data_IF_452238415991
#
_entry.id   IF_452238415991
#
_cell.length_a   1.000
_cell.length_b   1.000
_cell.length_c   1.000
_cell.angle_alpha   90.00
_cell.angle_beta   90.00
_cell.angle_gamma   90.00
#
_symmetry.space_group_name_H-M   'P 1'
#
loop_
_entity.id
_entity.type
_entity.pdbx_description
1 polymer ?
#
# COMPACT_ATOMS: atom_id res chain seq x y z
N UNK A 1 -0.17 -7.28 13.84
CA UNK A 1 -0.13 -8.51 12.90
C UNK A 1 -1.68 -8.92 12.20
N UNK A 2 -2.61 -9.64 13.01
CA UNK A 2 -3.51 -10.25 13.09
C UNK A 2 -5.22 -9.03 13.56
N UNK A 3 -4.60 -8.18 13.79
CA UNK A 3 -5.58 -7.27 14.66
C UNK A 3 -6.79 -6.63 13.38
N UNK A 4 -6.49 -6.70 12.41
CA UNK A 4 -7.34 -6.27 11.25
C UNK A 4 -8.50 -7.67 11.02
N UNK A 5 -8.15 -8.69 11.57
CA UNK A 5 -8.89 -10.20 11.22
C UNK A 5 -10.04 -9.91 12.71
N UNK A 6 -11.32 -10.29 12.16
CA UNK A 6 -12.00 -10.95 13.13
C UNK A 6 -11.97 -12.32 13.45
N UNK A 7 -11.35 -12.77 14.68
CA UNK A 7 -11.31 -13.96 14.73
C UNK A 7 -11.60 -14.28 16.59
N UNK A 8 -11.84 -15.43 17.10
CA UNK A 8 -12.64 -15.86 18.35
C UNK A 8 -11.50 -15.00 19.01
N UNK A 9 -10.15 -15.60 18.85
CA UNK A 9 -9.12 -15.22 20.04
C UNK A 9 -8.41 -13.54 19.80
N UNK A 10 -8.89 -12.88 19.28
CA UNK A 10 -9.26 -11.54 19.34
C UNK A 10 -10.03 -10.87 19.46
N UNK A 11 -10.63 -10.54 18.55
CA UNK A 11 -11.79 -9.89 18.26
C UNK A 11 -13.41 -10.46 19.64
N UNK A 12 -13.54 -11.85 19.57
CA UNK A 12 -14.57 -12.83 20.01
C UNK A 12 -14.20 -12.72 21.59
N UNK A 13 -13.11 -12.64 22.39
CA UNK A 13 -12.62 -12.68 23.80
C UNK A 13 -13.04 -11.82 24.24
N UNK A 14 -12.35 -10.57 23.68
CA UNK A 14 -12.22 -9.01 24.06
C UNK A 14 -13.68 -8.52 24.46
N UNK A 15 -14.90 -8.87 22.96
CA UNK A 15 -15.95 -8.72 23.32
C UNK A 15 -16.72 -8.87 25.07
N UNK A 16 -16.21 -10.34 24.73
CA UNK A 16 -16.73 -11.05 26.10
C UNK A 16 -16.23 -10.70 27.28
N UNK A 17 -15.41 -10.64 27.41
CA UNK A 17 -14.81 -10.38 29.08
C UNK A 17 -14.29 -9.60 29.74
N UNK A 18 -13.65 -9.09 30.34
CA UNK A 18 -13.47 -7.85 31.17
C UNK A 18 -12.48 -8.07 31.87
N UNK A 19 -11.29 -7.25 32.03
CA UNK A 19 -10.95 -6.13 30.88
C UNK A 19 -10.18 -6.58 30.07
N UNK A 20 -11.08 -5.89 29.08
CA UNK A 20 -10.12 -5.71 27.12
C UNK A 20 -8.90 -4.77 27.47
N UNK A 21 -7.55 -5.10 27.49
CA UNK A 21 -6.67 -3.86 27.42
C UNK A 21 -5.55 -4.49 25.62
N UNK A 22 -4.88 -3.04 25.70
CA UNK A 22 -4.14 -3.80 24.44
C UNK A 22 -2.47 -3.95 25.27
N UNK A 23 -1.80 -4.95 24.68
CA UNK A 23 -0.51 -4.61 25.07
C UNK A 23 0.74 -4.10 24.89
N UNK A 24 1.50 -3.74 24.98
CA UNK A 24 2.51 -2.43 24.94
C UNK A 24 3.41 -2.81 23.01
N UNK A 25 3.09 -3.79 22.82
CA UNK A 25 3.70 -3.77 21.26
C UNK A 25 2.44 -3.30 20.22
N UNK A 26 1.12 -3.69 20.60
CA UNK A 26 -0.08 -3.07 19.83
C UNK A 26 -0.18 -1.68 20.48
N UNK A 27 0.28 -1.15 21.23
CA UNK A 27 0.01 0.18 21.69
C UNK A 27 1.28 1.50 20.87
N UNK A 28 2.41 0.72 20.77
CA UNK A 28 3.15 1.21 20.33
C UNK A 28 2.90 1.34 18.89
N UNK A 29 2.59 0.52 18.11
CA UNK A 29 1.94 0.49 16.90
C UNK A 29 1.11 0.97 16.40
N UNK A 30 0.32 1.27 17.38
CA UNK A 30 -1.07 2.06 16.79
C UNK A 30 -0.72 3.63 17.46
N UNK A 31 -0.08 3.97 18.21
CA UNK A 31 0.58 5.68 18.57
C UNK A 31 1.30 5.75 16.95
N UNK A 32 2.43 4.88 16.73
CA UNK A 32 3.02 5.09 15.51
C UNK A 32 2.09 5.34 13.95
N UNK A 33 1.25 4.51 14.07
CA UNK A 33 0.09 4.38 13.04
C UNK A 33 -0.51 5.95 12.97
N UNK A 34 -1.25 6.49 14.06
CA UNK A 34 -2.24 7.64 13.94
C UNK A 34 -0.78 8.78 14.09
N UNK A 35 0.54 8.88 14.69
CA UNK A 35 1.09 10.13 14.55
C UNK A 35 1.54 10.40 12.71
N UNK A 36 1.42 8.86 12.21
CA UNK A 36 2.37 8.88 10.80
C UNK A 36 0.65 9.39 9.68
N UNK A 37 -0.60 8.98 10.22
CA UNK A 37 -1.49 9.28 9.05
C UNK A 37 -2.82 10.16 9.77
N UNK A 38 -2.92 10.39 11.02
CA UNK A 38 -4.36 10.80 11.53
C UNK A 38 -3.94 12.38 12.05
N UNK A 39 -2.17 12.68 12.18
CA UNK A 39 -2.39 14.28 12.98
C UNK A 39 -1.77 15.12 12.00
N UNK A 40 -3.07 15.67 11.57
CA UNK A 40 -2.87 16.89 10.62
C UNK A 40 -2.23 18.30 11.23
N UNK A 41 -1.74 18.26 12.60
CA UNK A 41 -0.91 19.02 13.03
C UNK A 41 0.71 18.81 13.18
N UNK A 42 1.46 17.87 12.42
CA UNK A 42 2.56 17.52 12.16
C UNK A 42 2.95 18.23 10.40
N UNK A 43 3.08 19.50 9.87
CA UNK A 43 3.45 19.86 8.70
C UNK A 43 4.62 19.52 8.71
N UNK A 44 5.71 19.56 9.79
CA UNK A 44 7.27 19.26 9.66
C UNK A 44 7.44 18.05 9.05
N UNK A 45 6.97 17.35 9.04
CA UNK A 45 7.02 15.73 8.18
C UNK A 45 6.60 15.66 7.12
N UNK A 46 6.09 16.50 6.29
CA UNK A 46 5.77 16.82 4.67
C UNK A 46 7.12 17.00 4.32
N UNK A 47 7.76 16.53 2.55
CA UNK A 47 7.03 15.50 2.03
C UNK A 47 6.58 14.31 2.47
N UNK A 48 5.55 13.58 2.68
CA UNK A 48 5.21 12.11 2.88
C UNK A 48 5.11 11.34 1.84
N UNK A 49 6.46 10.45 1.88
CA UNK A 49 6.24 9.70 0.49
C UNK A 49 5.87 7.89 1.43
N UNK A 50 4.73 7.58 0.67
CA UNK A 50 4.60 5.76 0.27
C UNK A 50 5.66 4.85 -0.79
N UNK A 51 6.05 3.72 -0.13
CA UNK A 51 6.48 3.18 -0.92
C UNK A 51 5.84 1.39 -0.90
N UNK A 52 5.40 1.42 -2.03
CA UNK A 52 4.86 0.09 -2.18
C UNK A 52 5.37 -0.69 -2.85
N UNK A 53 5.66 -2.48 -2.59
CA UNK A 53 5.98 -3.42 -3.38
C UNK A 53 5.68 -4.31 -2.95
N UNK A 54 6.09 -5.47 -3.35
CA UNK A 54 6.09 -6.75 -3.79
C UNK A 54 5.45 -7.34 -4.68
N UNK A 55 4.74 -8.57 -4.58
CA UNK A 55 3.77 -9.08 -5.45
C UNK A 55 2.62 -8.22 -6.04
N UNK A 56 2.01 -8.60 -7.11
CA UNK A 56 0.83 -7.87 -7.71
C UNK A 56 -0.32 -8.85 -7.02
N UNK A 57 -0.82 -9.03 -5.52
CA UNK A 57 -1.75 -9.63 -4.98
C UNK A 57 -3.55 -8.54 -4.73
N UNK A 58 -4.08 -8.93 -5.41
CA UNK A 58 -5.21 -7.85 -5.35
C UNK A 58 -5.63 -7.04 -3.89
N UNK A 59 -5.64 -7.57 -3.01
CA UNK A 59 -6.03 -6.79 -1.68
C UNK A 59 -5.03 -5.69 -1.44
N UNK A 60 -3.75 -5.35 -1.96
CA UNK A 60 -2.98 -4.43 -2.08
C UNK A 60 -3.25 -2.85 -2.96
N UNK A 61 -4.31 -3.33 -3.98
CA UNK A 61 -5.06 -2.50 -4.29
C UNK A 61 -5.34 -1.19 -3.69
N UNK A 62 -6.80 -1.44 -2.84
CA UNK A 62 -7.27 -0.70 -2.11
C UNK A 62 -5.96 -0.28 -0.96
N UNK A 63 -5.17 -0.52 -0.23
CA UNK A 63 -4.34 0.31 0.27
C UNK A 63 -3.65 1.45 -0.53
N UNK A 64 -2.96 1.04 -2.06
CA UNK A 64 -2.48 2.14 -2.56
C UNK A 64 -3.53 3.00 -2.92
N UNK A 65 -4.84 2.69 -3.16
CA UNK A 65 -6.55 4.15 -3.12
C UNK A 65 -6.79 4.85 -2.26
N UNK A 66 -6.36 4.21 -0.62
CA UNK A 66 -6.28 4.57 0.43
C UNK A 66 -5.23 5.65 0.56
N UNK A 67 -3.99 5.65 0.38
CA UNK A 67 -2.71 6.21 0.42
C UNK A 67 -2.85 7.08 0.18
N UNK A 68 -3.16 7.27 -1.51
CA UNK A 68 -3.37 8.17 -2.35
C UNK A 68 -3.60 9.85 -1.83
N UNK A 69 -4.75 9.65 -0.76
CA UNK A 69 -5.31 10.36 0.01
C UNK A 69 -4.57 11.09 1.03
N UNK A 70 -3.39 10.71 1.68
CA UNK A 70 -2.64 10.77 2.67
C UNK A 70 -1.26 10.83 2.53
N UNK A 71 -0.35 10.84 1.11
CA UNK A 71 0.83 11.04 0.90
C UNK A 71 1.17 11.99 -0.17
N UNK A 72 1.97 12.89 -0.27
CA UNK A 72 2.90 13.77 -1.01
C UNK A 72 3.34 13.02 -2.86
N UNK A 73 4.51 11.64 -2.25
CA UNK A 73 4.44 11.04 -3.02
C UNK A 73 4.26 9.51 -2.83
N UNK A 74 4.34 8.90 -3.96
CA UNK A 74 4.21 7.50 -3.92
C UNK A 74 4.58 6.35 -4.89
N UNK A 75 5.98 5.64 -4.13
CA UNK A 75 6.91 5.19 -4.97
C UNK A 75 6.64 4.04 -5.53
N UNK A 76 5.96 3.06 -6.70
CA UNK A 76 5.32 2.00 -6.79
C UNK A 76 6.67 0.92 -7.33
N UNK A 77 7.10 0.21 -6.93
CA UNK A 77 8.01 -0.69 -7.38
C UNK A 77 7.63 -2.42 -7.20
N UNK A 78 8.79 -3.44 -7.96
CA UNK A 78 8.39 -4.91 -7.33
C UNK A 78 7.09 -5.54 -8.38
N UNK A 79 6.54 -6.15 -7.99
CA UNK A 79 5.98 -7.08 -9.09
C UNK A 79 4.61 -6.40 -9.12
N UNK A 80 4.14 -5.37 -8.48
CA UNK A 80 2.97 -4.28 -8.32
C UNK A 80 2.87 -3.31 -9.69
N UNK A 81 4.67 -2.78 -9.75
CA UNK A 81 4.75 -2.36 -10.95
C UNK A 81 4.80 -2.58 -11.95
N UNK A 82 4.64 -3.37 -12.29
CA UNK A 82 4.36 -4.25 -13.81
C UNK A 82 3.19 -4.15 -14.55
N UNK A 83 2.05 -4.58 -13.26
CA UNK A 83 0.83 -3.65 -14.14
C UNK A 83 0.33 -2.29 -14.00
N UNK A 84 1.10 -1.17 -13.62
CA UNK A 84 1.01 -0.10 -13.82
C UNK A 84 1.89 -0.09 -15.51
N UNK A 85 2.90 -0.46 -15.35
CA UNK A 85 3.22 -0.29 -16.87
C UNK A 85 2.77 -1.10 -18.05
N UNK A 86 2.25 -1.84 -17.62
CA UNK A 86 1.78 -2.64 -18.50
C UNK A 86 0.09 -2.16 -19.00
N UNK A 87 -0.03 -1.58 -18.17
CA UNK A 87 -1.58 -0.08 -18.66
C UNK A 87 -1.11 1.17 -19.43
N UNK A 88 -0.17 1.28 -18.67
CA UNK A 88 1.11 2.23 -19.91
C UNK A 88 1.25 1.92 -21.53
N UNK A 89 1.22 0.59 -21.91
CA UNK A 89 1.30 0.01 -22.97
C UNK A 89 2.68 -0.39 -23.37
N UNK A 90 3.37 -0.29 -21.86
CA UNK A 90 5.00 -1.11 -21.98
C UNK A 90 4.77 -2.65 -21.90
N UNK A 91 6.17 -3.19 -22.42
CA UNK A 91 6.23 -4.78 -22.53
C UNK A 91 6.87 -4.84 -21.27
N UNK A 92 6.20 -6.34 -20.49
CA UNK A 92 6.32 -6.90 -19.69
C UNK A 92 7.06 -7.90 -19.74
N UNK A 93 6.74 -8.69 -21.18
CA UNK A 93 7.66 -9.76 -21.07
C UNK A 93 6.25 -11.00 -19.63
N UNK A 94 7.17 -12.21 -19.01
CA UNK A 94 6.46 -12.77 -18.40
C UNK A 94 6.58 -12.24 -16.58
N UNK A 95 6.60 -10.92 -16.53
CA UNK A 95 6.66 -10.65 -15.45
C UNK A 95 5.38 -10.83 -14.47
N UNK A 96 5.04 -11.21 -13.40
CA UNK A 96 4.38 -10.77 -12.69
C UNK A 96 3.18 -9.93 -12.90
N UNK A 97 1.91 -9.84 -13.38
CA UNK A 97 0.82 -8.71 -13.74
C UNK A 97 -0.93 -9.22 -13.31
N UNK A 98 -1.28 -8.66 -12.54
CA UNK A 98 -2.55 -8.56 -12.31
C UNK A 98 -3.56 -7.60 -12.98
N UNK A 99 -4.48 -8.32 -14.14
CA UNK A 99 -5.35 -7.80 -15.09
C UNK A 99 -6.45 -6.61 -14.49
N UNK A 100 -6.53 -6.79 -13.03
CA UNK A 100 -7.64 -6.07 -12.27
C UNK A 100 -6.67 -4.48 -12.10
N UNK A 101 -5.50 -4.99 -11.35
CA UNK A 101 -4.80 -3.75 -11.54
C UNK A 101 -4.33 -3.04 -12.24
N UNK A 102 -4.62 -3.88 -13.95
CA UNK A 102 -4.05 -3.12 -15.40
C UNK A 102 -5.05 -2.21 -15.71
N UNK A 103 -6.41 -2.79 -15.67
CA UNK A 103 -7.70 -2.08 -15.98
C UNK A 103 -7.61 -0.93 -14.80
N UNK A 104 -7.39 -1.17 -13.39
CA UNK A 104 -7.73 0.21 -12.48
C UNK A 104 -6.62 1.52 -12.40
N UNK A 105 -5.33 1.31 -12.68
CA UNK A 105 -4.25 1.92 -12.69
C UNK A 105 -4.28 2.93 -13.55
N UNK A 106 -5.26 3.23 -14.92
CA UNK A 106 -5.37 4.57 -15.22
C UNK A 106 -5.90 6.10 -14.31
N UNK A 107 -6.75 4.75 -13.87
CA UNK A 107 -7.76 5.53 -12.42
C UNK A 107 -7.29 6.33 -11.53
N UNK A 108 -6.57 5.08 -11.00
CA UNK A 108 -5.19 5.82 -9.68
C UNK A 108 -4.34 6.70 -10.39
N UNK A 109 -3.85 6.58 -11.35
CA UNK A 109 -2.93 7.66 -11.60
C UNK A 109 -3.62 9.33 -12.17
N UNK A 110 -5.07 9.09 -12.56
CA UNK A 110 -5.46 10.54 -12.61
C UNK A 110 -5.94 10.97 -10.91
N UNK A 111 -6.06 10.36 -10.34
CA UNK A 111 -6.67 10.51 -8.74
C UNK A 111 -5.17 11.19 -8.11
N UNK A 112 -4.30 10.43 -8.07
CA UNK A 112 -2.98 10.93 -8.13
C UNK A 112 -3.03 12.38 -8.36
N UNK A 113 -3.03 12.44 -9.69
CA UNK A 113 -2.43 13.51 -10.66
C UNK A 113 -3.35 14.89 -9.58
N UNK A 114 -4.84 14.76 -9.83
CA UNK A 114 -5.52 15.70 -9.46
C UNK A 114 -5.66 16.27 -7.81
N UNK A 115 -4.74 14.96 -6.93
CA UNK A 115 -4.43 15.46 -5.72
C UNK A 115 -2.91 15.86 -5.42
N UNK A 116 -2.27 16.00 -6.85
CA UNK A 116 -1.01 16.74 -6.60
C UNK A 116 0.42 15.57 -6.17
N UNK A 117 -0.28 14.44 -6.14
CA UNK A 117 0.37 13.16 -5.54
C UNK A 117 1.40 12.32 -6.55
N UNK A 118 2.85 12.95 -6.48
CA UNK A 118 3.82 12.36 -7.45
C UNK A 118 3.69 10.78 -7.47
N UNK A 119 3.60 10.41 -8.39
CA UNK A 119 3.77 8.62 -8.17
C UNK A 119 4.95 8.59 -9.22
N UNK A 120 6.23 7.81 -8.38
CA UNK A 120 7.21 7.33 -8.78
C UNK A 120 7.36 5.72 -9.31
N UNK A 121 7.56 5.82 -10.51
CA UNK A 121 7.95 3.94 -11.19
C UNK A 121 9.88 3.96 -10.52
N UNK A 122 10.02 2.65 -10.79
CA UNK A 122 11.41 2.18 -11.15
C UNK A 122 11.33 2.15 -12.64
N UNK A 123 12.94 3.33 -13.30
CA UNK A 123 13.36 3.70 -14.30
C UNK A 123 13.80 2.58 -14.79
N UNK A 124 14.16 1.67 -14.50
CA UNK A 124 15.14 0.70 -14.83
C UNK A 124 14.75 -0.99 -14.25
N UNK A 125 14.74 -1.80 -14.50
CA UNK A 125 14.47 -2.88 -14.21
C UNK A 125 15.41 -4.55 -14.16
N UNK A 126 15.75 -4.86 -13.50
CA UNK A 126 16.91 -6.43 -13.60
C UNK A 126 15.63 -7.61 -14.00
N UNK A 127 16.15 -7.95 -15.12
CA UNK A 127 15.47 -8.95 -15.72
C UNK A 127 16.32 -10.29 -15.65
N UNK A 128 15.84 -11.58 -15.39
CA UNK A 128 16.39 -13.27 -15.75
C UNK A 128 15.37 -13.70 -16.35
N UNK A 129 15.96 -14.73 -17.28
CA UNK A 129 14.93 -15.96 -17.67
C UNK A 129 14.84 -16.79 -16.23
N UNK A 130 13.79 -17.78 -16.37
CA UNK A 130 13.78 -18.75 -15.28
C UNK A 130 14.81 -19.52 -15.03
N UNK A 131 15.44 -19.67 -14.65
CA UNK A 131 17.09 -20.68 -14.01
C UNK A 131 15.64 -22.28 -14.30
N UNK A 132 16.30 -23.00 -15.06
CA UNK A 132 16.15 -24.51 -15.73
C UNK A 132 15.27 -25.78 -14.24
#
# INVERSE_FOLDING_TARGET
GTSHMKLASNDGVMRTLSPAVTGYQMDKDLTMAHGVFDDPSRPSERPMAAIIGGSASGAKFEVVESLVNKVDKMVISGGVAFSFLKAKGYKVGSSPTDETWVKRAPELERKAKERGVELIFTKDIVCGDSDP
#
